data_IF_052519815643
#
_entry.id   IF_052519815643
#
_cell.length_a   1.000
_cell.length_b   1.000
_cell.length_c   1.000
_cell.angle_alpha   90.00
_cell.angle_beta   90.00
_cell.angle_gamma   90.00
#
_symmetry.space_group_name_H-M   'P 1'
#
loop_
_entity.id
_entity.type
_entity.pdbx_description
1 polymer ?
#
# COMPACT_ATOMS: atom_id res chain seq x y z
N UNK A 1 32.76 -27.86 -10.08
CA UNK A 1 31.56 -27.51 -10.31
C UNK A 1 31.38 -26.13 -10.12
N UNK A 2 30.32 -25.81 -11.07
CA UNK A 2 30.60 -24.05 -11.23
C UNK A 2 29.54 -23.44 -10.16
N UNK A 3 29.96 -22.19 -10.00
CA UNK A 3 29.56 -21.07 -9.51
C UNK A 3 28.34 -21.10 -10.26
N UNK A 4 27.02 -20.89 -9.02
CA UNK A 4 26.39 -20.25 -8.76
C UNK A 4 26.33 -18.83 -9.90
N UNK A 5 25.59 -19.00 -10.90
CA UNK A 5 24.66 -18.09 -11.56
C UNK A 5 23.13 -17.55 -10.42
N UNK A 6 23.51 -17.32 -9.55
CA UNK A 6 22.59 -16.37 -8.62
C UNK A 6 21.66 -16.00 -9.77
N UNK A 7 20.73 -16.51 -10.74
CA UNK A 7 19.54 -15.49 -11.31
C UNK A 7 19.15 -14.51 -10.27
N UNK A 8 19.28 -13.76 -10.20
CA UNK A 8 18.47 -12.50 -9.84
C UNK A 8 16.67 -12.67 -10.43
N UNK A 9 16.17 -13.67 -9.42
CA UNK A 9 14.92 -14.29 -9.73
C UNK A 9 13.93 -13.08 -9.08
N UNK A 10 13.46 -12.14 -10.28
CA UNK A 10 12.30 -11.48 -10.03
C UNK A 10 11.59 -12.32 -9.26
N UNK A 11 11.13 -11.51 -8.22
CA UNK A 11 10.77 -12.00 -7.02
C UNK A 11 9.44 -12.78 -7.58
N UNK A 12 8.80 -14.31 -7.03
CA UNK A 12 8.13 -15.24 -7.88
C UNK A 12 6.36 -14.59 -7.81
N UNK A 13 6.26 -13.53 -6.78
CA UNK A 13 5.35 -13.22 -6.06
C UNK A 13 5.65 -11.80 -5.92
N UNK A 14 4.92 -10.68 -6.18
CA UNK A 14 4.97 -8.78 -5.42
C UNK A 14 3.64 -8.13 -5.09
N UNK A 15 3.75 -7.15 -4.64
CA UNK A 15 2.63 -6.29 -4.83
C UNK A 15 3.77 -4.74 -4.91
N UNK A 16 3.00 -3.94 -6.03
CA UNK A 16 3.50 -3.07 -6.01
C UNK A 16 1.96 -2.06 -5.63
N UNK A 17 1.94 -1.26 -4.32
CA UNK A 17 0.53 -0.29 -4.02
C UNK A 17 0.99 0.84 -4.62
N UNK A 18 0.55 2.19 -5.32
CA UNK A 18 0.45 3.19 -5.08
C UNK A 18 -1.01 4.01 -4.40
N UNK A 19 -0.84 4.68 -4.11
CA UNK A 19 -1.57 5.82 -3.41
C UNK A 19 -1.94 6.83 -3.84
N UNK A 20 -2.85 7.35 -4.24
CA UNK A 20 -3.33 8.84 -5.05
C UNK A 20 -3.88 9.42 -4.10
N UNK A 21 -3.70 10.46 -3.37
CA UNK A 21 -4.04 11.54 -2.58
C UNK A 21 -4.70 12.45 -3.19
N UNK A 22 -6.01 12.34 -3.51
CA UNK A 22 -6.96 13.69 -4.18
C UNK A 22 -7.23 14.63 -2.99
N UNK A 23 -7.64 13.83 -1.99
CA UNK A 23 -8.08 14.22 -1.08
C UNK A 23 -7.40 15.79 -0.17
N UNK A 24 -8.10 16.81 0.04
CA UNK A 24 -7.91 17.81 1.06
C UNK A 24 -6.99 17.35 2.42
N UNK A 25 -6.58 16.18 2.56
CA UNK A 25 -5.51 15.51 3.80
C UNK A 25 -4.15 15.61 3.58
N UNK A 26 -3.54 15.65 4.58
CA UNK A 26 -2.29 15.19 4.62
C UNK A 26 -2.04 14.14 5.15
N UNK A 27 -1.50 12.69 4.87
CA UNK A 27 -1.13 11.46 5.37
C UNK A 27 -0.05 11.33 5.80
N UNK A 28 -0.06 11.14 6.86
CA UNK A 28 1.40 10.57 7.52
C UNK A 28 0.95 8.87 8.28
N UNK A 29 2.34 8.52 7.95
CA UNK A 29 2.50 7.01 8.09
C UNK A 29 2.74 6.98 9.75
N UNK A 30 1.76 5.89 10.71
CA UNK A 30 2.40 5.39 11.78
C UNK A 30 3.35 4.43 11.57
N UNK A 31 4.62 4.94 11.95
CA UNK A 31 5.47 4.25 11.37
C UNK A 31 5.48 2.62 12.31
N UNK A 32 5.13 2.62 13.29
CA UNK A 32 4.93 1.17 14.02
C UNK A 32 3.58 0.24 13.49
N UNK A 33 2.83 1.05 12.83
CA UNK A 33 1.71 0.15 12.03
C UNK A 33 1.88 -0.55 10.49
N UNK A 34 3.58 -0.32 9.80
CA UNK A 34 4.10 -1.04 9.47
C UNK A 34 4.45 -2.53 8.98
N UNK A 35 3.73 -3.55 9.01
CA UNK A 35 3.89 -5.00 8.84
C UNK A 35 3.39 -5.77 7.90
N UNK A 36 4.97 -6.82 7.52
CA UNK A 36 4.68 -7.68 6.64
C UNK A 36 4.21 -9.15 7.61
N UNK A 37 2.76 -9.98 7.27
CA UNK A 37 2.68 -11.49 7.74
C UNK A 37 3.44 -12.30 6.69
N UNK A 38 3.86 -11.96 5.46
CA UNK A 38 4.66 -12.39 4.37
C UNK A 38 5.18 -11.32 3.69
N UNK A 39 6.82 -12.32 3.26
CA UNK A 39 7.14 -11.60 2.43
C UNK A 39 8.16 -10.17 3.23
N UNK A 40 9.28 -9.64 2.12
CA UNK A 40 9.93 -8.71 2.63
C UNK A 40 9.84 -7.52 1.69
N UNK A 41 10.02 -6.51 2.56
CA UNK A 41 9.96 -4.61 2.08
C UNK A 41 11.47 -4.67 0.66
N UNK A 42 10.68 -4.33 0.04
CA UNK A 42 11.69 -3.62 -1.46
C UNK A 42 11.80 -2.47 -1.43
N UNK A 43 10.79 -1.52 -0.94
CA UNK A 43 10.27 -0.19 -0.53
C UNK A 43 9.34 -0.38 0.42
N UNK A 44 9.81 0.60 1.27
CA UNK A 44 8.50 0.63 2.40
C UNK A 44 8.02 1.96 1.67
N UNK A 45 6.33 2.10 2.69
CA UNK A 45 6.00 2.99 2.18
C UNK A 45 6.16 4.47 2.85
N UNK A 46 5.72 5.08 1.87
CA UNK A 46 6.41 7.07 2.29
C UNK A 46 6.21 7.54 3.77
N UNK A 47 6.74 8.13 4.42
CA UNK A 47 6.19 8.76 6.04
C UNK A 47 5.19 9.70 5.75
N UNK A 48 5.19 10.28 4.38
CA UNK A 48 4.08 11.23 4.03
C UNK A 48 3.75 11.18 2.83
N UNK A 49 2.62 11.68 2.65
CA UNK A 49 1.68 11.38 1.19
C UNK A 49 0.67 12.83 1.22
N UNK A 50 0.91 13.78 0.87
CA UNK A 50 1.07 15.19 0.27
C UNK A 50 -0.79 15.22 0.25
N UNK A 51 -1.11 16.18 0.83
CA UNK A 51 -3.16 16.63 0.18
C UNK A 51 -2.80 16.88 -1.16
N UNK A 52 -4.30 17.13 -2.07
CA UNK A 52 -4.10 17.90 -3.47
C UNK A 52 -3.68 19.45 -3.09
N UNK A 53 -3.12 20.02 -4.20
CA UNK A 53 -2.68 20.99 -4.45
C UNK A 53 -2.74 21.12 -6.20
N UNK A 54 -3.51 22.42 -5.71
CA UNK A 54 -3.17 22.82 -7.33
C UNK A 54 -3.85 21.53 -8.57
N UNK A 55 -4.65 20.95 -8.39
CA UNK A 55 -5.17 19.59 -9.31
C UNK A 55 -4.21 18.73 -9.08
N UNK A 56 -3.01 18.79 -8.65
CA UNK A 56 -1.87 17.60 -8.45
C UNK A 56 -2.14 16.80 -6.98
N UNK A 57 -2.43 15.48 -6.85
CA UNK A 57 -2.55 14.57 -6.05
C UNK A 57 -1.15 14.35 -5.39
N UNK A 58 -1.33 14.25 -4.16
CA UNK A 58 -0.70 13.49 -3.32
C UNK A 58 -0.12 12.03 -3.84
N UNK A 59 1.14 11.26 -3.97
CA UNK A 59 1.42 10.34 -4.03
C UNK A 59 2.22 9.31 -3.05
N UNK A 60 2.12 8.27 -3.01
CA UNK A 60 2.91 7.01 -2.28
C UNK A 60 2.78 5.76 -3.07
N UNK A 61 4.10 4.99 -3.28
CA UNK A 61 4.49 4.02 -3.51
C UNK A 61 5.53 3.12 -2.55
N UNK A 62 4.96 2.03 -2.46
CA UNK A 62 6.27 1.14 -2.21
C UNK A 62 5.78 -0.19 -2.55
N UNK A 63 6.54 -1.35 -2.18
CA UNK A 63 6.66 -2.30 -2.85
C UNK A 63 6.92 -3.46 -1.32
N UNK A 64 5.96 -4.58 -1.78
CA UNK A 64 7.30 -5.77 -0.95
C UNK A 64 7.15 -6.64 -2.22
N UNK A 65 7.89 -8.11 -1.90
CA UNK A 65 8.15 -8.82 -2.69
C UNK A 65 8.31 -10.26 -1.56
N UNK A 66 7.53 -11.66 -2.19
CA UNK A 66 8.17 -12.18 -1.71
C UNK A 66 9.16 -13.49 -1.43
N UNK A 67 9.82 -13.44 -0.09
CA UNK A 67 11.29 -13.78 0.30
C UNK A 67 11.53 -15.57 0.59
N UNK A 68 10.25 -16.49 0.00
CA UNK A 68 10.21 -17.68 0.05
C UNK A 68 9.57 -18.39 -1.54
N UNK A 69 9.90 -19.22 -2.04
CA UNK A 69 9.80 -19.64 -3.33
C UNK A 69 8.00 -20.20 -3.53
N UNK A 70 7.57 -20.31 -2.49
CA UNK A 70 6.45 -21.28 -2.42
C UNK A 70 4.98 -20.00 -1.88
N UNK A 71 5.77 -18.89 -1.38
CA UNK A 71 4.81 -18.09 -0.76
C UNK A 71 4.36 -16.79 -1.47
N UNK A 72 3.80 -16.39 -0.76
CA UNK A 72 3.01 -15.14 -1.10
C UNK A 72 3.55 -13.91 -0.44
N UNK A 73 3.23 -12.85 -0.36
CA UNK A 73 3.13 -11.62 -0.05
C UNK A 73 1.61 -10.82 0.49
N UNK A 74 2.05 -10.79 1.87
CA UNK A 74 1.12 -10.06 2.76
C UNK A 74 1.26 -8.91 3.44
N UNK A 75 0.81 -8.08 3.78
CA UNK A 75 1.06 -6.19 4.64
C UNK A 75 -0.43 -5.80 4.75
N UNK A 76 0.36 -4.65 5.90
CA UNK A 76 -0.68 -3.86 6.24
C UNK A 76 0.41 -2.88 6.79
N UNK A 77 -0.28 -1.14 6.60
CA UNK A 77 -0.19 0.18 6.92
C UNK A 77 -1.30 0.83 7.50
N UNK A 78 -0.59 1.78 8.08
CA UNK A 78 -1.67 3.23 8.74
C UNK A 78 -1.38 4.31 8.75
N UNK A 79 -1.61 5.08 7.88
CA UNK A 79 -1.62 6.76 7.80
C UNK A 79 -2.99 7.27 8.61
N UNK A 80 -2.49 8.07 9.05
CA UNK A 80 -3.35 9.41 9.79
C UNK A 80 -3.54 10.54 9.33
N UNK A 81 -4.59 11.36 8.94
CA UNK A 81 -5.08 12.65 8.90
C UNK A 81 -6.02 13.26 9.91
N UNK A 82 -5.54 14.56 9.96
CA UNK A 82 -5.97 15.64 10.98
C UNK A 82 -7.60 16.59 10.09
N UNK A 83 -8.37 16.80 10.65
CA UNK A 83 -9.22 16.96 10.00
C UNK A 83 -9.49 18.81 10.29
N UNK A 84 -10.52 19.02 10.14
CA UNK A 84 -10.72 20.95 10.20
C UNK A 84 -10.88 20.81 11.72
N UNK A 85 -11.12 20.71 12.37
CA UNK A 85 -11.50 20.45 14.05
C UNK A 85 -10.14 20.22 14.80
N UNK A 86 -9.45 19.70 14.30
CA UNK A 86 -8.03 19.24 15.07
C UNK A 86 -8.21 17.32 15.26
N UNK A 87 -9.43 16.56 14.86
CA UNK A 87 -9.40 15.47 15.08
C UNK A 87 -8.57 14.13 14.30
N UNK A 88 -7.81 13.10 14.83
CA UNK A 88 -7.28 12.38 14.47
C UNK A 88 -8.02 11.20 13.79
N UNK A 89 -7.51 11.02 12.46
CA UNK A 89 -8.49 10.03 12.11
C UNK A 89 -7.63 8.74 10.79
N UNK A 90 -7.60 7.51 10.92
CA UNK A 90 -6.66 6.93 10.12
C UNK A 90 -7.10 6.05 9.13
N UNK A 91 -6.37 6.10 7.85
CA UNK A 91 -6.73 5.13 6.54
C UNK A 91 -5.35 4.00 6.72
N UNK A 92 -6.61 2.77 6.84
CA UNK A 92 -5.92 1.56 6.77
C UNK A 92 -5.71 1.00 5.75
N UNK A 93 -4.71 0.33 5.43
CA UNK A 93 -4.45 -0.36 4.30
C UNK A 93 -3.70 -1.64 4.26
N UNK A 94 -4.40 -2.42 3.49
CA UNK A 94 -3.87 -4.20 3.57
C UNK A 94 -3.83 -4.62 1.84
N UNK A 95 -3.15 -5.31 1.82
CA UNK A 95 -2.24 -5.97 0.37
C UNK A 95 -2.19 -7.63 0.96
N UNK A 96 -2.62 -8.83 0.09
CA UNK A 96 -2.48 -9.61 -0.05
C UNK A 96 -2.14 -10.36 -1.30
N UNK A 97 -1.50 -11.07 -1.66
CA UNK A 97 -1.08 -11.52 -2.79
C UNK A 97 -0.62 -13.01 -2.78
N UNK A 98 -1.40 -14.54 -2.41
CA UNK A 98 -0.85 -15.31 -2.49
C UNK A 98 -0.06 -16.09 -3.88
N UNK A 99 0.69 -17.01 -3.64
CA UNK A 99 0.98 -17.71 -4.76
C UNK A 99 -0.21 -18.86 -5.45
N UNK A 100 -0.62 -19.01 -4.28
CA UNK A 100 -1.86 -19.94 -4.99
C UNK A 100 -3.42 -19.28 -4.04
N UNK A 101 -4.28 -19.11 -4.39
CA UNK A 101 -5.72 -18.72 -4.16
C UNK A 101 -6.13 -17.40 -4.77
N UNK A 102 -7.05 -16.31 -4.23
CA UNK A 102 -7.34 -15.31 -4.70
C UNK A 102 -6.50 -13.65 -4.08
N UNK A 103 -6.10 -13.11 -4.78
CA UNK A 103 -5.58 -11.64 -4.28
C UNK A 103 -6.67 -11.47 -3.16
N UNK A 104 -6.21 -10.50 -2.28
CA UNK A 104 -7.21 -9.19 -1.47
C UNK A 104 -6.93 -8.18 -1.11
N UNK A 105 -7.21 -6.69 -1.20
CA UNK A 105 -6.74 -5.64 -1.11
C UNK A 105 -7.95 -5.03 -0.26
N UNK A 106 -7.02 -3.68 0.63
CA UNK A 106 -8.44 -3.13 1.15
C UNK A 106 -8.20 -1.89 1.18
N UNK A 107 -8.53 -0.84 1.51
CA UNK A 107 -8.59 0.28 2.25
C UNK A 107 -9.98 0.95 2.57
N UNK A 108 -9.84 1.39 3.67
CA UNK A 108 -10.72 1.96 4.44
C UNK A 108 -10.44 2.82 6.02
N UNK A 109 -11.53 3.54 6.47
CA UNK A 109 -11.16 4.99 7.42
C UNK A 109 -12.05 4.57 8.38
N UNK A 110 -11.89 5.10 9.64
CA UNK A 110 -12.69 5.64 10.94
C UNK A 110 -12.98 7.02 10.93
N UNK A 111 -13.18 7.81 9.54
CA UNK A 111 -13.83 8.64 9.60
C UNK A 111 -14.95 8.86 9.11
N UNK A 112 -15.92 9.13 9.86
CA UNK A 112 -17.11 8.89 9.35
C UNK A 112 -18.04 9.90 8.71
N UNK A 113 -17.36 11.05 8.50
CA UNK A 113 -17.83 12.01 7.48
C UNK A 113 -18.06 11.11 5.72
N UNK A 114 -19.29 12.27 5.31
CA UNK A 114 -19.83 11.61 3.80
C UNK A 114 -18.54 11.92 2.88
N UNK A 115 -17.44 13.30 2.68
CA UNK A 115 -16.93 13.84 2.28
C UNK A 115 -15.26 13.18 1.88
N UNK A 116 -15.03 12.08 2.33
CA UNK A 116 -13.89 11.41 2.14
C UNK A 116 -14.47 10.01 1.53
N UNK A 117 -13.80 9.34 0.25
CA UNK A 117 -14.28 8.43 -0.74
C UNK A 117 -13.05 7.80 -1.15
N UNK A 118 -12.85 6.53 -0.60
CA UNK A 118 -11.71 5.55 -0.33
C UNK A 118 -11.80 4.66 -1.47
N UNK A 119 -11.23 4.11 -2.66
CA UNK A 119 -11.18 3.21 -3.34
C UNK A 119 -9.74 2.27 -3.72
N UNK A 120 -9.93 1.42 -4.20
CA UNK A 120 -8.78 0.75 -5.11
C UNK A 120 -9.13 -0.25 -5.94
N UNK A 121 -8.67 -0.17 -6.98
CA UNK A 121 -7.89 -1.45 -8.07
C UNK A 121 -6.96 -2.04 -8.14
N UNK A 122 -7.07 -2.83 -8.77
CA UNK A 122 -5.96 -4.35 -8.72
C UNK A 122 -5.83 -4.99 -9.91
N UNK A 123 -4.30 -4.64 -10.82
CA UNK A 123 -4.16 -5.13 -11.51
C UNK A 123 -4.11 -6.75 -11.27
N UNK A 124 -4.37 -8.23 -12.52
CA UNK A 124 -4.36 -9.34 -11.92
C UNK A 124 -2.66 -9.80 -11.89
N UNK A 125 -2.23 -10.97 -11.44
CA UNK A 125 -1.71 -11.84 -11.43
C UNK A 125 -0.44 -11.90 -10.55
N UNK A 126 0.56 -12.71 -10.96
CA UNK A 126 1.54 -12.85 -9.49
C UNK A 126 2.41 -11.08 -9.16
N UNK A 127 2.35 -10.15 -10.05
CA UNK A 127 3.09 -9.33 -9.82
C UNK A 127 2.10 -7.72 -9.99
N UNK A 128 1.21 -7.45 -9.20
CA UNK A 128 0.00 -6.91 -9.72
C UNK A 128 0.58 -4.46 -8.85
N UNK A 129 0.16 -4.32 -9.78
CA UNK A 129 -0.08 -3.17 -9.44
C UNK A 129 -1.52 -2.75 -8.47
N UNK A 130 -1.54 -2.20 -7.44
CA UNK A 130 -2.87 -1.67 -6.69
C UNK A 130 -2.81 -0.12 -6.56
N UNK A 131 -4.15 0.17 -7.15
CA UNK A 131 -3.76 1.79 -6.65
C UNK A 131 -5.56 1.47 -5.73
N UNK A 132 -4.74 2.85 -4.80
CA UNK A 132 -5.58 3.38 -3.54
C UNK A 132 -5.74 4.62 -3.76
N UNK A 133 -6.94 5.01 -3.93
CA UNK A 133 -7.71 6.31 -4.29
C UNK A 133 -8.15 6.79 -3.07
N UNK A 134 -8.21 8.09 -2.74
CA UNK A 134 -8.58 8.70 -1.66
C UNK A 134 -8.77 10.24 -1.92
N UNK A 135 -10.23 10.21 -1.66
CA UNK A 135 -10.61 11.15 -2.69
C UNK A 135 -11.82 12.51 -1.99
N UNK A 136 -11.45 13.70 -1.73
CA UNK A 136 -12.77 14.81 -0.76
C UNK A 136 -13.09 15.91 -1.40
#
# INVERSE_FOLDING_TARGET
>A
MSEIEAISLKAPISVIAKVTNKSVYKLKLIQDSIRLDQGEWTTLPPQLINKSSDNTPGKGIWRSDSNSLLGGVAGRCTYVFVDSKGEIYSIYITWNNPLIGSSSYSISTDYEGDDLHLSYSAENGNNPIVEYTIVS
#
